data_IF_192063656959
#
_entry.id   IF_192063656959
#
_cell.length_a   1.000
_cell.length_b   1.000
_cell.length_c   1.000
_cell.angle_alpha   90.00
_cell.angle_beta   90.00
_cell.angle_gamma   90.00
#
_symmetry.space_group_name_H-M   'P 1'
#
loop_
_entity.id
_entity.type
_entity.pdbx_description
1 polymer ?
#
# COMPACT_ATOMS: atom_id res chain seq x y z
N UNK A 1 -14.13 4.90 -13.25
CA UNK A 1 -12.50 5.06 -12.89
C UNK A 1 -11.82 3.94 -11.87
N UNK A 2 -11.02 3.70 -12.55
CA UNK A 2 -10.05 2.66 -11.55
C UNK A 2 -9.43 3.52 -10.89
N UNK A 3 -9.30 3.59 -8.99
CA UNK A 3 -7.95 3.70 -8.23
C UNK A 3 -7.29 2.63 -7.59
N UNK A 4 -5.88 2.80 -7.57
CA UNK A 4 -5.46 2.32 -6.37
C UNK A 4 -4.85 2.41 -5.40
N UNK A 5 -5.25 2.26 -3.98
CA UNK A 5 -5.09 2.70 -2.94
C UNK A 5 -3.69 1.65 -2.59
N UNK A 6 -2.24 2.13 -2.85
CA UNK A 6 -1.16 1.84 -2.05
C UNK A 6 -0.89 2.25 -0.72
N UNK A 7 -1.46 1.05 0.71
CA UNK A 7 -1.20 1.28 1.59
C UNK A 7 -0.07 1.08 2.16
N UNK A 8 0.61 1.53 3.07
CA UNK A 8 2.16 1.44 3.19
C UNK A 8 2.14 2.02 4.97
N UNK A 9 3.04 1.39 5.50
CA UNK A 9 3.89 2.30 6.82
C UNK A 9 5.26 2.39 6.24
N UNK A 10 5.61 3.73 6.80
CA UNK A 10 6.52 4.34 6.14
C UNK A 10 8.21 3.67 7.23
N UNK A 11 8.84 3.08 6.18
CA UNK A 11 10.00 2.29 6.29
C UNK A 11 11.05 3.58 7.63
N UNK A 12 11.24 2.41 8.45
CA UNK A 12 12.08 3.53 9.78
C UNK A 12 13.27 2.78 10.27
N UNK A 13 14.11 3.04 10.36
CA UNK A 13 15.09 1.60 11.29
C UNK A 13 14.94 1.58 12.68
N UNK A 14 14.44 0.18 13.00
CA UNK A 14 14.13 -0.35 14.11
C UNK A 14 12.76 -0.95 13.99
N UNK A 15 11.61 -0.11 13.29
CA UNK A 15 10.83 -0.97 12.96
C UNK A 15 10.19 -1.90 11.56
N UNK A 16 9.16 -2.43 11.59
CA UNK A 16 8.67 -2.93 10.36
C UNK A 16 9.38 -4.41 10.70
N UNK A 17 8.89 -5.88 10.20
CA UNK A 17 9.62 -7.06 10.01
C UNK A 17 9.75 -7.42 11.77
N UNK A 18 9.24 -7.02 12.65
CA UNK A 18 9.44 -7.59 13.59
C UNK A 18 9.40 -8.40 13.88
N UNK A 19 8.98 -9.68 13.42
CA UNK A 19 9.46 -11.12 13.49
C UNK A 19 10.15 -11.71 12.97
N UNK A 20 11.28 -11.00 12.53
CA UNK A 20 12.77 -11.28 11.67
C UNK A 20 13.59 -10.34 12.90
N UNK A 21 13.36 -10.30 13.68
CA UNK A 21 14.44 -9.68 14.90
C UNK A 21 15.14 -10.25 15.33
N UNK A 22 15.27 -11.71 15.43
CA UNK A 22 16.13 -13.17 15.97
C UNK A 22 17.06 -13.32 14.72
N UNK A 23 16.98 -13.11 13.65
CA UNK A 23 17.43 -13.24 11.95
C UNK A 23 17.95 -11.85 11.74
N UNK A 24 17.66 -10.70 11.72
CA UNK A 24 17.85 -9.43 10.75
C UNK A 24 18.08 -8.60 11.37
N UNK A 25 19.08 -7.82 11.68
CA UNK A 25 19.64 -6.80 12.28
C UNK A 25 18.78 -5.44 11.87
N UNK A 26 18.57 -4.66 12.70
CA UNK A 26 17.46 -3.10 12.16
C UNK A 26 17.94 -2.87 10.75
N UNK A 27 18.94 -2.62 10.50
CA UNK A 27 19.50 -2.35 9.23
C UNK A 27 18.85 -3.35 7.71
N UNK A 28 19.15 -4.65 8.20
CA UNK A 28 18.53 -5.53 7.09
C UNK A 28 17.18 -5.51 7.47
N UNK A 29 16.40 -5.60 8.55
CA UNK A 29 15.15 -5.18 8.10
C UNK A 29 14.55 -3.91 7.50
N UNK A 30 15.44 -2.70 8.19
CA UNK A 30 14.96 -1.96 6.97
C UNK A 30 14.75 -1.87 5.32
N UNK A 31 16.11 -2.48 4.82
CA UNK A 31 16.20 -2.81 3.93
C UNK A 31 15.20 -3.51 3.32
N UNK A 32 14.97 -4.15 3.73
CA UNK A 32 13.53 -5.60 3.24
C UNK A 32 12.69 -4.84 3.39
N UNK A 33 12.25 -3.77 4.15
CA UNK A 33 11.28 -3.17 4.04
C UNK A 33 11.16 -2.29 2.99
N UNK A 34 12.23 -1.35 2.62
CA UNK A 34 11.69 -0.42 1.54
C UNK A 34 11.78 -1.13 0.06
N UNK A 35 12.69 -2.50 0.45
CA UNK A 35 12.60 -3.28 -0.87
C UNK A 35 11.29 -4.39 -1.02
N UNK A 36 10.65 -4.26 -0.44
CA UNK A 36 8.70 -4.83 -0.86
C UNK A 36 7.80 -3.66 -0.96
N UNK A 37 8.10 -2.45 -0.66
CA UNK A 37 7.29 -1.50 -0.86
C UNK A 37 7.90 -1.04 -2.19
N UNK A 38 9.02 -1.22 -3.06
CA UNK A 38 9.57 -0.48 -4.05
C UNK A 38 9.33 -1.28 -5.20
N UNK A 39 9.19 -2.93 -4.71
CA UNK A 39 8.58 -4.12 -5.49
C UNK A 39 7.62 -3.96 -5.69
N UNK A 40 6.47 -3.47 -5.02
CA UNK A 40 4.94 -3.98 -4.87
C UNK A 40 4.78 -2.26 -5.77
N UNK A 41 5.22 -1.38 -5.46
CA UNK A 41 5.12 -0.31 -6.05
C UNK A 41 5.57 0.26 -7.79
N UNK A 42 6.60 -0.55 -7.77
CA UNK A 42 6.66 -1.13 -9.40
C UNK A 42 5.22 -1.20 -10.46
N UNK A 43 4.73 -2.41 -9.20
CA UNK A 43 3.88 -3.66 -9.93
C UNK A 43 2.45 -2.32 -9.96
N UNK A 44 2.00 -1.66 -9.27
CA UNK A 44 1.10 -0.99 -9.48
C UNK A 44 1.40 -0.22 -10.47
N UNK A 45 2.59 0.24 -10.59
CA UNK A 45 2.68 1.07 -11.49
C UNK A 45 2.97 0.86 -13.52
N UNK A 46 2.78 -0.24 -13.37
CA UNK A 46 2.63 -1.52 -14.62
C UNK A 46 1.12 -1.49 -15.09
N UNK A 47 0.50 -1.05 -14.16
CA UNK A 47 -1.11 -0.86 -13.92
C UNK A 47 -1.59 -0.12 -15.46
N UNK A 48 -0.96 1.03 -15.24
CA UNK A 48 -1.28 2.13 -16.06
C UNK A 48 -2.54 2.92 -14.95
N UNK A 49 -2.96 2.29 -14.20
CA UNK A 49 -4.12 3.04 -13.32
C UNK A 49 -3.61 3.51 -12.56
N UNK A 50 -4.63 4.66 -12.15
CA UNK A 50 -4.59 6.21 -10.88
C UNK A 50 -4.28 5.46 -9.57
N UNK A 51 -3.23 5.90 -8.80
CA UNK A 51 -2.92 5.41 -7.61
C UNK A 51 -2.89 6.57 -6.55
N UNK A 52 -2.77 6.08 -5.52
CA UNK A 52 -2.84 7.12 -4.21
C UNK A 52 -2.13 6.54 -3.10
N UNK A 53 -1.01 6.70 -2.31
CA UNK A 53 -0.39 6.72 -1.36
C UNK A 53 -0.90 6.92 0.00
N UNK A 54 -1.39 5.94 0.69
CA UNK A 54 -1.69 6.11 2.02
C UNK A 54 -0.72 5.78 2.92
N UNK A 55 0.13 6.32 3.75
CA UNK A 55 0.98 5.76 4.70
C UNK A 55 0.94 6.52 6.01
N UNK A 56 1.41 5.66 6.94
CA UNK A 56 1.70 5.94 8.31
C UNK A 56 3.25 5.92 8.82
N UNK A 57 3.20 6.90 9.44
CA UNK A 57 4.18 7.24 9.77
C UNK A 57 4.91 8.62 9.23
N UNK A 58 6.44 9.03 9.08
CA UNK A 58 6.63 10.53 8.61
C UNK A 58 6.76 10.35 7.00
N UNK A 59 6.26 11.63 6.41
CA UNK A 59 6.00 11.36 5.22
C UNK A 59 7.76 11.36 4.37
N UNK A 60 8.78 11.94 5.16
CA UNK A 60 9.88 12.30 4.77
C UNK A 60 10.52 10.56 4.68
N UNK A 61 9.96 9.67 5.67
CA UNK A 61 10.55 8.45 5.66
C UNK A 61 9.90 7.71 4.16
N UNK A 62 8.80 8.31 3.22
CA UNK A 62 7.93 7.69 2.33
C UNK A 62 8.29 8.62 0.84
N UNK A 63 9.03 9.71 1.34
CA UNK A 63 9.52 10.57 -0.02
C UNK A 63 10.08 9.82 -1.48
N UNK A 64 10.48 8.56 -1.21
CA UNK A 64 11.21 8.24 -1.96
C UNK A 64 10.16 7.31 -2.92
N UNK A 65 9.16 7.96 -2.68
CA UNK A 65 7.62 6.94 -3.63
C UNK A 65 7.32 8.23 -4.21
N UNK A 66 6.99 8.28 -5.88
CA UNK A 66 6.24 9.70 -6.38
C UNK A 66 4.77 9.06 -6.41
N UNK A 67 3.95 10.41 -6.00
CA UNK A 67 2.44 10.63 -6.43
C UNK A 67 1.99 11.00 -5.31
N UNK A 68 0.83 11.11 -4.97
CA UNK A 68 -0.20 11.88 -4.22
C UNK A 68 0.05 10.88 -2.78
N UNK A 69 0.17 11.25 -1.44
CA UNK A 69 0.43 10.93 -0.24
C UNK A 69 -0.83 11.59 0.76
N UNK A 70 -0.94 10.34 1.40
CA UNK A 70 -2.17 11.10 2.09
C UNK A 70 -1.56 9.87 3.24
N UNK A 71 -2.17 10.81 4.70
CA UNK A 71 -1.56 10.21 5.80
C UNK A 71 -2.94 9.39 6.17
N UNK A 72 -2.49 8.11 7.02
CA UNK A 72 -4.04 7.34 7.18
C UNK A 72 -4.51 7.70 8.01
N UNK A 73 -6.09 7.75 8.43
CA UNK A 73 -6.60 8.09 9.82
C UNK A 73 -7.38 7.57 10.11
N UNK A 74 -7.58 7.02 11.37
CA UNK A 74 -8.49 6.38 12.22
C UNK A 74 -7.56 5.82 13.13
N UNK A 75 -8.52 4.70 14.18
CA UNK A 75 -8.01 4.22 15.35
C UNK A 75 -7.38 3.67 15.72
N UNK A 76 -7.82 2.14 14.61
CA UNK A 76 -6.74 1.25 14.30
C UNK A 76 -6.78 0.74 13.02
N UNK A 77 -6.33 -0.13 12.28
CA UNK A 77 -6.24 -0.30 11.08
C UNK A 77 -7.33 -0.84 10.08
N UNK A 78 -8.20 -1.69 10.87
CA UNK A 78 -9.73 -1.38 9.82
C UNK A 78 -10.37 0.04 9.84
N UNK A 79 -10.37 0.92 10.51
CA UNK A 79 -10.71 2.04 10.76
C UNK A 79 -9.85 2.73 9.53
N UNK A 80 -8.86 2.96 9.56
CA UNK A 80 -7.92 3.27 8.42
C UNK A 80 -8.02 2.71 7.10
N UNK A 81 -8.12 1.37 6.94
CA UNK A 81 -8.53 1.11 5.41
C UNK A 81 -10.00 1.61 5.10
N UNK A 82 -10.84 1.47 6.02
CA UNK A 82 -12.55 2.08 5.35
C UNK A 82 -12.25 3.47 5.33
N UNK A 83 -11.54 4.20 5.73
CA UNK A 83 -11.66 5.35 5.84
C UNK A 83 -10.97 5.86 4.33
N UNK A 84 -9.82 5.36 4.21
CA UNK A 84 -9.13 5.65 2.58
C UNK A 84 -10.06 5.13 1.75
N UNK A 85 -10.75 4.08 1.59
CA UNK A 85 -11.18 3.27 0.95
C UNK A 85 -12.42 4.49 0.38
N UNK A 86 -13.42 4.45 1.75
CA UNK A 86 -14.78 4.95 1.24
C UNK A 86 -14.28 6.74 0.59
N UNK A 87 -13.39 7.12 1.09
CA UNK A 87 -12.53 8.72 0.82
C UNK A 87 -12.04 8.66 -0.98
N UNK A 88 -12.15 7.76 -1.39
CA UNK A 88 -11.44 7.41 -2.74
C UNK A 88 -12.57 7.26 -3.47
N UNK A 89 -14.03 6.02 -3.05
CA UNK A 89 -14.79 5.19 -3.26
C UNK A 89 -15.71 7.29 -3.63
N UNK A 90 -15.68 8.43 -3.15
CA UNK A 90 -16.18 9.06 -3.72
C UNK A 90 -15.86 9.80 -5.08
N UNK A 91 -14.21 9.87 -5.54
CA UNK A 91 -13.47 10.25 -6.39
C UNK A 91 -13.81 9.37 -7.79
N UNK A 92 -13.75 7.53 -7.90
CA UNK A 92 -13.44 6.80 -8.37
C UNK A 92 -14.52 5.68 -8.30
N UNK A 93 -14.68 4.94 -9.08
CA UNK A 93 -15.87 3.99 -9.57
C UNK A 93 -15.46 2.74 -8.80
N UNK A 94 -14.30 2.71 -8.97
CA UNK A 94 -13.59 1.25 -7.96
C UNK A 94 -12.26 1.09 -7.53
N UNK A 95 -12.06 1.01 -6.11
CA UNK A 95 -11.17 1.32 -5.64
C UNK A 95 -11.01 -0.28 -4.87
N UNK A 96 -9.64 -0.11 -5.00
CA UNK A 96 -9.12 -1.73 -4.46
C UNK A 96 -7.26 -1.01 -3.89
N UNK A 97 -7.41 -1.46 -2.33
CA UNK A 97 -6.59 -1.15 -1.34
C UNK A 97 -5.74 -2.73 -1.52
N UNK A 98 -4.44 -1.98 -1.79
CA UNK A 98 -3.02 -2.95 -1.86
C UNK A 98 -2.25 -2.99 -0.70
N UNK A 99 -1.73 -3.58 0.35
CA UNK A 99 -0.48 -3.60 1.08
C UNK A 99 0.72 -3.42 0.72
N UNK A 100 1.76 -2.49 1.38
CA UNK A 100 3.15 -2.52 1.32
C UNK A 100 3.74 -3.89 0.94
N UNK A 101 3.85 -5.52 1.52
CA UNK A 101 4.40 -6.01 2.06
C UNK A 101 3.88 -7.11 1.73
N UNK A 102 3.38 -7.60 0.65
CA UNK A 102 2.75 -8.59 -0.52
C UNK A 102 4.43 -8.85 -1.00
N UNK A 103 4.30 -10.39 -1.03
CA UNK A 103 5.09 -11.64 -1.84
C UNK A 103 4.01 -11.91 -2.84
N UNK A 104 5.05 -11.60 -4.03
CA UNK A 104 4.35 -12.29 -5.41
C UNK A 104 3.19 -11.86 -6.09
N UNK A 105 2.59 -10.40 -5.35
CA UNK A 105 1.74 -9.69 -6.02
C UNK A 105 1.72 -9.50 -7.59
N UNK A 106 1.44 -9.72 -8.49
CA UNK A 106 1.25 -9.45 -10.24
C UNK A 106 0.41 -8.28 -10.38
N UNK A 107 0.80 -7.66 -11.67
CA UNK A 107 -0.24 -6.52 -12.30
C UNK A 107 -1.04 -7.63 -12.85
N UNK A 108 -1.32 -8.54 -13.43
CA UNK A 108 -2.30 -9.72 -13.64
C UNK A 108 -3.62 -9.61 -12.43
N UNK A 109 -3.08 -9.93 -11.22
CA UNK A 109 -3.82 -10.10 -10.55
C UNK A 109 -4.63 -8.36 -9.92
N UNK A 110 -3.80 -7.54 -9.73
CA UNK A 110 -4.46 -6.28 -9.94
C UNK A 110 -5.89 -6.00 -11.28
N UNK A 111 -5.09 -6.14 -12.15
CA UNK A 111 -6.18 -6.09 -13.54
C UNK A 111 -7.71 -7.44 -13.18
N UNK A 112 -7.24 -7.69 -12.60
CA UNK A 112 -8.06 -9.02 -12.64
C UNK A 112 -9.36 -8.61 -11.27
N UNK A 113 -8.52 -8.21 -10.31
CA UNK A 113 -9.59 -7.87 -8.91
C UNK A 113 -10.49 -6.58 -9.18
N UNK A 114 -9.68 -5.71 -10.09
CA UNK A 114 -10.85 -4.65 -10.91
C UNK A 114 -11.64 -5.08 -11.40
N UNK A 115 -11.20 -5.96 -12.97
CA UNK A 115 -12.35 -7.03 -13.76
C UNK A 115 -13.59 -7.04 -12.76
N UNK A 116 -13.54 -8.26 -11.54
CA UNK A 116 -14.40 -8.94 -11.00
C UNK A 116 -15.43 -8.17 -10.03
N UNK A 117 -14.53 -6.84 -9.58
CA UNK A 117 -15.59 -5.25 -8.78
C UNK A 117 -16.64 -4.92 -9.39
N UNK A 118 -17.84 -4.93 -8.82
CA UNK A 118 -19.32 -4.67 -9.29
C UNK A 118 -19.49 -2.80 -8.72
N UNK A 119 -19.33 -3.95 -7.19
CA UNK A 119 -20.34 -2.95 -6.48
C UNK A 119 -19.51 -2.66 -4.87
N UNK A 120 -18.38 -3.37 -4.57
CA UNK A 120 -17.67 -3.27 -3.66
C UNK A 120 -16.55 -3.37 -3.45
N UNK A 121 -15.92 -2.80 -2.64
CA UNK A 121 -13.93 -2.68 -2.20
C UNK A 121 -13.69 -4.17 -2.27
N UNK A 122 -12.54 -4.37 -2.78
CA UNK A 122 -11.54 -5.20 -2.81
C UNK A 122 -10.40 -4.84 -1.59
N UNK A 123 -9.41 -5.42 -0.49
CA UNK A 123 -8.50 -5.44 0.18
C UNK A 123 -7.96 -6.49 0.04
N UNK A 124 -6.36 -6.41 -0.76
CA UNK A 124 -5.69 -7.27 -0.87
C UNK A 124 -4.05 -7.05 0.08
N UNK A 125 -3.95 -7.65 0.61
CA UNK A 125 -3.09 -7.84 2.17
C UNK A 125 -2.35 -8.83 2.10
#
# INVERSE_FOLDING_TARGET
MDKIIFFTKAPRLGFGKSRLKNYLDEKQRLKLTIDLINENYKKIKKTNKDYVIYYDGSKNDIDFLSGEKIHQQGDDLGARMKNAIDKQLILSDKVILIGSDLINLSEKEINRAFEQLDFYDIVIS
#
